data_IF_454117515634
#
_entry.id   IF_454117515634
#
_cell.length_a   1.000
_cell.length_b   1.000
_cell.length_c   1.000
_cell.angle_alpha   90.00
_cell.angle_beta   90.00
_cell.angle_gamma   90.00
#
_symmetry.space_group_name_H-M   'P 1'
#
loop_
_entity.id
_entity.type
_entity.pdbx_description
1 polymer ?
#
# COMPACT_ATOMS: atom_id res chain seq x y z
N UNK A 1 -6.47 -26.64 16.59
CA UNK A 1 -7.49 -25.73 15.51
C UNK A 1 -6.47 -24.97 14.41
N UNK A 2 -6.41 -25.77 13.15
CA UNK A 2 -5.76 -24.86 12.20
C UNK A 2 -6.03 -23.47 11.84
N UNK A 3 -4.61 -22.73 11.75
CA UNK A 3 -4.42 -20.80 11.74
C UNK A 3 -5.11 -21.00 10.66
N UNK A 4 -6.67 -20.86 10.56
CA UNK A 4 -7.00 -20.31 9.19
C UNK A 4 -6.37 -18.68 8.87
N UNK A 5 -6.50 -17.67 10.65
CA UNK A 5 -5.33 -16.83 10.08
C UNK A 5 -4.34 -16.85 9.36
N UNK A 6 -3.49 -17.17 9.67
CA UNK A 6 -2.27 -17.58 8.60
C UNK A 6 -2.17 -17.83 7.18
N UNK A 7 -3.31 -18.80 7.52
CA UNK A 7 -3.56 -19.19 5.72
C UNK A 7 -4.37 -18.00 4.91
N UNK A 8 -5.02 -17.38 5.45
CA UNK A 8 -5.59 -15.72 4.78
C UNK A 8 -4.59 -14.81 4.39
N UNK A 9 -3.84 -14.54 5.44
CA UNK A 9 -2.77 -13.87 5.46
C UNK A 9 -1.18 -14.03 4.42
N UNK A 10 -1.07 -15.52 4.15
CA UNK A 10 -0.09 -16.17 3.28
C UNK A 10 -0.88 -15.95 1.86
N UNK A 11 -2.25 -15.95 1.71
CA UNK A 11 -3.00 -15.93 0.52
C UNK A 11 -3.36 -14.45 -0.39
N UNK A 12 -3.47 -13.95 1.02
CA UNK A 12 -3.37 -12.12 0.82
C UNK A 12 -2.12 -11.86 0.15
N UNK A 13 -0.51 -12.57 0.95
CA UNK A 13 0.46 -11.55 0.48
C UNK A 13 0.73 -12.41 -1.15
N UNK A 14 0.35 -13.53 -1.45
CA UNK A 14 0.44 -14.10 -2.42
C UNK A 14 -0.11 -13.64 -3.97
N UNK A 15 -1.02 -12.92 -3.70
CA UNK A 15 -1.73 -12.48 -4.36
C UNK A 15 -1.42 -10.91 -4.69
N UNK A 16 -0.71 -10.36 -3.66
CA UNK A 16 0.01 -9.19 -3.85
C UNK A 16 1.14 -9.21 -4.52
N UNK A 17 2.07 -10.52 -4.46
CA UNK A 17 3.11 -10.70 -5.09
C UNK A 17 3.08 -11.09 -6.37
N UNK A 18 2.12 -11.46 -6.89
CA UNK A 18 1.91 -12.40 -8.20
C UNK A 18 1.19 -11.08 -8.40
N UNK A 19 0.31 -10.53 -8.53
CA UNK A 19 0.02 -9.12 -8.97
C UNK A 19 1.02 -8.33 -9.54
N UNK A 20 2.43 -7.91 -8.01
CA UNK A 20 3.67 -7.09 -8.62
C UNK A 20 4.13 -7.77 -10.14
N UNK A 21 4.70 -9.26 -9.51
CA UNK A 21 5.00 -10.09 -10.23
C UNK A 21 4.54 -10.02 -12.21
N UNK A 22 3.66 -10.25 -12.10
CA UNK A 22 2.69 -10.07 -13.15
C UNK A 22 2.53 -8.55 -13.94
N UNK A 23 2.53 -7.83 -13.27
CA UNK A 23 2.78 -6.56 -14.10
C UNK A 23 4.18 -6.09 -14.43
N UNK A 24 5.01 -6.75 -13.72
CA UNK A 24 6.33 -6.68 -13.97
C UNK A 24 6.88 -7.03 -15.46
N UNK A 25 6.27 -8.39 -15.20
CA UNK A 25 6.76 -9.20 -16.64
C UNK A 25 6.15 -8.38 -18.12
N UNK A 26 4.49 -8.21 -17.91
CA UNK A 26 3.89 -7.52 -18.76
C UNK A 26 4.36 -6.12 -19.01
N UNK A 27 4.62 -4.94 -18.19
CA UNK A 27 5.14 -3.92 -18.84
C UNK A 27 6.69 -4.24 -19.13
N UNK A 28 7.74 -4.78 -18.48
CA UNK A 28 8.66 -5.59 -19.75
C UNK A 28 8.73 -5.81 -20.87
N UNK A 29 7.46 -6.63 -21.29
CA UNK A 29 7.49 -7.12 -22.77
C UNK A 29 6.73 -6.15 -23.37
N UNK A 30 6.05 -5.15 -22.96
CA UNK A 30 5.17 -4.10 -23.26
C UNK A 30 5.18 -2.66 -23.82
N UNK A 31 6.38 -2.19 -23.30
CA UNK A 31 6.98 -1.08 -23.63
C UNK A 31 7.99 -1.05 -23.88
N UNK A 32 8.50 0.15 -23.83
CA UNK A 32 10.24 0.86 -23.98
C UNK A 32 11.00 0.28 -22.98
N UNK A 33 12.33 -0.24 -23.04
CA UNK A 33 13.56 -0.42 -22.10
C UNK A 33 13.47 0.85 -21.29
N UNK A 34 13.50 2.13 -21.72
CA UNK A 34 13.68 3.38 -21.39
C UNK A 34 12.28 3.88 -20.60
N UNK A 35 11.01 3.79 -20.72
CA UNK A 35 10.24 3.41 -20.04
C UNK A 35 9.62 2.96 -18.73
N UNK A 36 10.29 1.16 -19.44
CA UNK A 36 10.34 0.43 -18.22
C UNK A 36 11.38 0.87 -16.95
N UNK A 37 12.36 1.77 -17.32
CA UNK A 37 13.21 1.77 -16.53
C UNK A 37 12.55 2.89 -15.45
N UNK A 38 12.11 3.97 -16.27
CA UNK A 38 11.85 5.34 -15.85
C UNK A 38 10.14 4.17 -14.37
N UNK A 39 9.47 3.11 -15.06
CA UNK A 39 8.30 2.67 -13.92
C UNK A 39 9.61 1.83 -13.10
N UNK A 40 10.31 1.12 -12.86
CA UNK A 40 11.07 0.57 -12.60
C UNK A 40 11.90 1.46 -10.75
N UNK A 41 12.27 2.27 -11.21
CA UNK A 41 12.59 3.59 -10.34
C UNK A 41 11.64 4.03 -9.73
N UNK A 42 10.94 4.21 -10.21
CA UNK A 42 9.26 4.96 -9.37
C UNK A 42 8.48 4.20 -8.81
N UNK A 43 8.28 2.72 -9.37
CA UNK A 43 7.49 1.69 -8.52
C UNK A 43 8.41 1.17 -7.46
N UNK A 44 9.79 1.29 -7.40
CA UNK A 44 11.02 0.68 -6.70
C UNK A 44 11.05 1.78 -5.43
N UNK A 45 11.06 3.11 -5.34
CA UNK A 45 10.65 4.46 -4.58
C UNK A 45 9.36 4.02 -3.87
N UNK A 46 7.93 3.56 -4.41
CA UNK A 46 7.32 3.77 -3.91
C UNK A 46 6.62 2.69 -2.96
N UNK A 47 7.32 1.22 -3.31
CA UNK A 47 7.63 0.08 -2.12
C UNK A 47 8.16 0.57 -1.28
N UNK A 48 9.31 1.45 -1.10
CA UNK A 48 10.42 1.57 0.17
C UNK A 48 9.51 2.68 1.23
N UNK A 49 9.19 3.59 0.03
CA UNK A 49 7.91 4.60 1.09
C UNK A 49 6.98 4.25 1.76
N UNK A 50 6.41 2.88 1.57
CA UNK A 50 5.18 1.97 1.77
C UNK A 50 5.70 1.47 3.04
N UNK A 51 7.00 1.23 3.29
CA UNK A 51 8.21 0.64 4.38
C UNK A 51 8.25 1.83 5.08
N UNK A 52 8.81 2.64 4.82
CA UNK A 52 8.41 3.60 5.65
C UNK A 52 7.20 4.29 6.50
N UNK A 53 5.87 4.20 5.53
CA UNK A 53 4.79 4.51 6.00
C UNK A 53 4.23 3.19 6.74
N UNK A 54 4.56 2.02 6.68
CA UNK A 54 4.18 0.97 7.42
C UNK A 54 4.87 0.99 8.52
N UNK A 55 5.80 1.61 9.07
CA UNK A 55 7.18 1.36 10.17
C UNK A 55 6.22 2.39 10.99
N UNK A 56 5.84 3.56 10.53
CA UNK A 56 5.14 4.70 11.38
C UNK A 56 3.75 4.81 12.15
N UNK A 57 3.13 4.16 11.16
CA UNK A 57 1.63 4.34 10.96
C UNK A 57 1.14 3.05 11.03
N UNK A 58 1.27 1.94 10.11
CA UNK A 58 0.62 0.68 9.84
C UNK A 58 0.94 -0.34 11.01
N UNK A 59 2.03 -0.52 11.63
CA UNK A 59 2.52 -1.32 12.37
C UNK A 59 2.06 -1.02 13.95
N UNK A 60 2.29 0.05 14.53
CA UNK A 60 2.09 1.26 16.16
C UNK A 60 0.56 0.95 16.06
N UNK A 61 -0.59 1.13 14.85
CA UNK A 61 -1.73 0.87 14.59
C UNK A 61 -2.66 -0.56 15.19
N UNK A 62 -1.99 -1.22 14.11
CA UNK A 62 -1.97 -2.98 14.53
C UNK A 62 -1.73 -3.35 15.80
N UNK A 63 -0.99 -2.74 16.43
CA UNK A 63 -0.45 -3.16 17.76
C UNK A 63 -1.16 -2.82 19.19
N UNK A 64 -1.35 -0.93 18.40
CA UNK A 64 -2.32 -0.69 19.37
C UNK A 64 -4.08 -0.85 19.70
N UNK A 65 -4.68 -1.34 18.51
CA UNK A 65 -5.82 -1.43 18.10
C UNK A 65 -6.40 -3.14 18.06
N UNK A 66 -5.58 -4.26 18.62
CA UNK A 66 -5.36 -5.16 19.17
C UNK A 66 -5.56 -5.37 20.60
N UNK A 67 -5.76 -4.38 21.24
CA UNK A 67 -5.75 -4.30 22.93
C UNK A 67 -7.09 -3.11 23.56
N UNK A 68 -7.24 -2.72 22.66
CA UNK A 68 -8.41 -1.50 22.21
C UNK A 68 -9.50 -2.34 22.23
N UNK A 69 -10.47 -1.29 23.52
CA UNK A 69 -12.39 -1.40 23.39
C UNK A 69 -12.51 -0.71 22.17
N UNK A 70 -14.16 -1.31 21.71
CA UNK A 70 -14.66 -1.16 20.47
C UNK A 70 -14.82 0.55 19.58
N UNK A 71 -14.79 1.62 21.05
CA UNK A 71 -15.19 2.86 20.57
C UNK A 71 -13.67 3.40 20.39
N UNK A 72 -12.90 3.09 21.21
CA UNK A 72 -11.40 3.60 21.49
C UNK A 72 -10.72 3.46 19.76
N UNK A 73 -10.75 2.00 19.38
CA UNK A 73 -10.78 1.30 18.11
C UNK A 73 -10.56 2.41 16.88
N UNK A 74 -12.12 2.55 16.53
CA UNK A 74 -12.81 3.49 15.95
C UNK A 74 -11.70 5.37 15.53
N UNK A 75 -12.11 5.79 16.79
CA UNK A 75 -11.19 6.78 17.18
C UNK A 75 -9.50 6.44 16.40
N UNK A 76 -8.66 5.85 16.86
CA UNK A 76 -7.49 5.46 16.64
C UNK A 76 -7.43 4.93 15.03
N UNK A 77 -8.07 4.56 14.50
CA UNK A 77 -8.40 3.71 13.08
C UNK A 77 -8.51 5.61 12.82
N UNK A 78 -9.54 6.23 12.66
CA UNK A 78 -9.49 7.61 11.83
C UNK A 78 -8.37 8.41 12.18
N UNK A 79 -7.66 8.59 13.24
CA UNK A 79 -6.72 8.85 13.31
C UNK A 79 -5.57 8.70 12.57
N UNK A 80 -5.22 7.76 12.33
CA UNK A 80 -4.00 6.94 11.64
C UNK A 80 -4.53 6.98 10.02
N UNK A 81 -5.61 7.13 9.64
CA UNK A 81 -6.17 7.31 8.12
C UNK A 81 -5.82 9.05 7.79
N UNK A 82 -6.09 9.83 9.14
CA UNK A 82 -5.70 11.22 8.98
C UNK A 82 -4.08 11.47 8.76
N UNK A 83 -3.18 10.61 9.57
CA UNK A 83 -1.93 10.68 10.27
C UNK A 83 -1.42 10.29 8.36
N UNK A 84 -1.84 9.09 7.87
CA UNK A 84 -1.67 8.85 6.26
C UNK A 84 -1.83 9.48 5.78
N UNK A 85 -2.77 10.48 5.39
CA UNK A 85 -2.34 11.90 4.47
C UNK A 85 -1.85 12.74 4.34
N UNK A 86 -1.36 13.20 6.25
CA UNK A 86 -0.55 14.56 6.36
C UNK A 86 0.68 13.10 5.95
N UNK A 87 1.26 12.30 6.18
CA UNK A 87 2.73 11.88 6.04
C UNK A 87 2.63 11.62 4.38
N UNK A 88 1.73 11.03 3.41
CA UNK A 88 1.72 11.00 2.11
C UNK A 88 1.84 12.35 1.71
N UNK A 89 1.76 13.52 2.42
CA UNK A 89 2.40 14.71 1.66
C UNK A 89 3.78 14.89 1.41
N UNK A 90 4.53 15.00 1.87
CA UNK A 90 6.35 14.80 2.39
C UNK A 90 6.69 13.99 1.32
N UNK A 91 6.25 12.81 1.67
CA UNK A 91 6.24 11.54 0.50
C UNK A 91 6.03 11.83 -0.87
N UNK A 92 5.33 12.28 -1.02
CA UNK A 92 4.63 12.83 -2.64
C UNK A 92 5.62 13.50 -3.28
N UNK A 93 5.91 14.74 -2.10
CA UNK A 93 6.56 15.43 -2.73
C UNK A 93 8.08 14.51 -2.80
N UNK A 94 8.53 13.65 -2.57
CA UNK A 94 9.90 12.60 -3.02
C UNK A 94 9.46 12.05 -4.46
N UNK A 95 8.23 11.60 -4.63
CA UNK A 95 7.93 10.89 -5.62
C UNK A 95 7.81 11.93 -6.65
N UNK A 96 7.01 12.71 -6.57
CA UNK A 96 7.18 13.83 -7.67
C UNK A 96 8.61 14.39 -8.21
N UNK A 97 9.90 14.61 -7.16
CA UNK A 97 10.76 14.65 -7.30
C UNK A 97 11.81 13.98 -7.88
N UNK A 98 11.48 12.50 -7.88
CA UNK A 98 12.27 11.36 -8.43
C UNK A 98 11.61 11.26 -9.88
N UNK A 99 10.53 11.68 -10.25
CA UNK A 99 9.75 11.65 -11.45
C UNK A 99 10.22 12.53 -12.19
N UNK A 100 10.19 13.78 -11.94
CA UNK A 100 11.42 14.96 -12.25
C UNK A 100 12.92 14.63 -12.90
N UNK A 101 13.36 13.79 -11.46
CA UNK A 101 14.32 13.69 -11.81
C UNK A 101 15.13 12.68 -13.11
N UNK A 102 13.87 11.76 -13.11
CA UNK A 102 14.80 10.60 -13.85
C UNK A 102 14.01 10.78 -15.33
N UNK A 103 13.35 11.77 -15.39
CA UNK A 103 13.09 13.11 -17.04
C UNK A 103 11.31 12.34 -17.47
N UNK A 104 10.50 12.28 -16.71
CA UNK A 104 9.19 11.97 -16.68
C UNK A 104 8.10 12.90 -15.63
N UNK A 105 8.55 13.94 -15.72
CA UNK A 105 7.83 14.70 -14.76
C UNK A 105 5.97 14.74 -15.04
N UNK A 106 5.53 14.28 -16.29
CA UNK A 106 4.16 13.50 -16.25
C UNK A 106 3.55 12.74 -15.48
N UNK A 107 4.43 11.69 -15.03
CA UNK A 107 3.83 11.02 -13.97
C UNK A 107 4.03 11.04 -12.69
N UNK A 108 4.66 12.37 -12.31
CA UNK A 108 4.78 12.91 -11.10
C UNK A 108 3.88 12.64 -10.18
N UNK A 109 2.39 13.42 -10.52
CA UNK A 109 1.27 13.62 -10.22
C UNK A 109 0.33 12.60 -9.97
N UNK A 110 0.24 11.41 -10.79
CA UNK A 110 -0.18 10.47 -11.12
C UNK A 110 0.10 9.20 -10.30
N UNK A 111 1.58 8.84 -10.35
CA UNK A 111 2.45 8.23 -8.91
C UNK A 111 2.17 8.92 -7.52
N UNK A 112 1.78 10.15 -7.37
CA UNK A 112 1.60 10.56 -5.79
C UNK A 112 0.06 9.95 -5.96
N UNK A 113 -0.60 10.26 -6.55
CA UNK A 113 -1.97 9.81 -6.70
C UNK A 113 -2.63 7.66 -6.22
N UNK A 114 -1.33 7.23 -6.52
CA UNK A 114 -1.73 6.01 -6.61
C UNK A 114 -0.73 5.90 -5.35
N UNK A 115 0.43 6.30 -4.91
CA UNK A 115 0.70 6.13 -3.56
C UNK A 115 -0.72 6.78 -2.48
N UNK A 116 -1.00 7.43 -2.35
CA UNK A 116 -1.57 7.84 -1.71
C UNK A 116 -2.92 6.74 -1.48
N UNK A 117 -3.23 6.65 -2.10
CA UNK A 117 -4.89 5.15 -2.81
C UNK A 117 -3.83 4.34 -2.04
N UNK A 118 -2.48 3.98 -2.73
CA UNK A 118 -2.22 2.52 -2.07
C UNK A 118 -1.62 2.58 0.04
N UNK A 119 -1.58 3.50 0.48
CA UNK A 119 -1.18 3.79 1.96
C UNK A 119 -2.41 3.79 2.62
N UNK A 120 -3.77 4.43 2.16
CA UNK A 120 -5.39 4.45 3.04
C UNK A 120 -5.45 3.04 2.70
N UNK A 121 -5.43 2.32 1.31
CA UNK A 121 -5.83 0.60 1.44
C UNK A 121 -5.36 -0.07 2.61
N UNK A 122 -3.82 0.18 2.60
CA UNK A 122 -3.03 -0.72 3.04
C UNK A 122 -3.54 -0.34 5.29
N UNK A 123 -3.55 1.14 5.17
CA UNK A 123 -3.84 1.50 6.73
C UNK A 123 -5.80 0.71 6.92
N UNK A 124 -6.58 0.97 5.91
CA UNK A 124 -7.89 0.65 5.98
C UNK A 124 -7.87 -1.18 6.36
N UNK A 125 -6.87 -2.12 5.66
CA UNK A 125 -6.99 -3.51 5.65
C UNK A 125 -6.17 -4.04 7.01
N UNK A 126 -5.14 -2.90 7.79
CA UNK A 126 -4.51 -3.71 9.07
C UNK A 126 -5.13 -2.94 9.96
N UNK A 127 -6.20 -2.34 9.62
CA UNK A 127 -7.25 -1.70 10.75
C UNK A 127 -8.43 -3.11 10.74
N UNK A 128 -8.94 -3.60 9.61
CA UNK A 128 -9.75 -4.60 9.07
C UNK A 128 -9.15 -6.04 9.99
N UNK A 129 -7.89 -6.20 9.46
CA UNK A 129 -7.02 -7.29 10.50
C UNK A 129 -6.89 -7.41 11.31
N UNK A 130 -6.62 -6.51 12.27
CA UNK A 130 -6.40 -6.28 13.95
C UNK A 130 -7.68 -6.42 14.86
N UNK A 131 -8.74 -6.00 13.81
CA UNK A 131 -10.08 -6.23 14.55
C UNK A 131 -10.99 -7.55 14.34
N UNK A 132 -10.16 -8.35 13.87
CA UNK A 132 -10.54 -10.06 13.43
C UNK A 132 -11.40 -9.81 12.61
N UNK A 133 -11.62 -9.22 11.92
CA UNK A 133 -12.83 -9.07 10.59
C UNK A 133 -12.43 -9.13 8.73
N UNK A 134 -10.83 -10.50 9.17
CA UNK A 134 -10.79 -10.56 7.85
C UNK A 134 -11.44 -11.16 6.92
N UNK A 135 -12.39 -11.41 6.90
CA UNK A 135 -13.57 -11.27 5.66
C UNK A 135 -13.71 -10.07 5.12
N UNK A 136 -13.77 -9.52 5.78
CA UNK A 136 -13.62 -7.50 4.75
C UNK A 136 -12.61 -7.62 4.55
N UNK A 137 -11.38 -7.59 5.10
CA UNK A 137 -10.26 -6.94 4.59
C UNK A 137 -9.68 -7.86 2.95
N UNK A 138 -10.10 -9.23 2.90
CA UNK A 138 -9.60 -10.17 1.72
C UNK A 138 -10.60 -9.62 0.51
N UNK A 139 -11.94 -8.87 0.86
CA UNK A 139 -12.70 -8.59 -0.61
C UNK A 139 -12.06 -6.83 -1.04
N UNK A 140 -11.20 -5.88 -0.19
CA UNK A 140 -10.96 -4.88 -0.86
C UNK A 140 -9.23 -4.90 -1.08
N UNK A 141 -8.22 -6.08 -0.78
CA UNK A 141 -8.00 -6.73 -1.85
C UNK A 141 -7.37 -7.17 -2.81
N UNK A 142 -8.60 -8.19 -3.33
CA UNK A 142 -8.79 -8.82 -4.36
C UNK A 142 -9.17 -7.60 -5.10
N UNK A 143 -9.96 -6.48 -5.10
CA UNK A 143 -10.52 -5.08 -5.50
C UNK A 143 -9.38 -4.32 -6.06
N UNK A 144 -8.47 -3.99 -5.42
CA UNK A 144 -7.05 -3.09 -5.67
C UNK A 144 -6.26 -3.85 -6.55
N UNK A 145 -5.63 -5.59 -6.21
CA UNK A 145 -4.63 -5.78 -7.24
C UNK A 145 -5.01 -6.55 -8.10
N UNK A 146 -6.64 -6.96 -8.50
CA UNK A 146 -7.08 -7.42 -9.12
C UNK A 146 -7.51 -6.98 -10.91
N UNK A 147 -8.07 -5.29 -10.31
CA UNK A 147 -7.75 -4.14 -10.67
C UNK A 147 -6.76 -2.87 -10.99
N UNK A 148 -5.48 -3.29 -10.62
CA UNK A 148 -4.36 -2.65 -10.64
C UNK A 148 -3.73 -3.50 -12.05
#
# INVERSE_FOLDING_TARGET
LFDLQGFWAIGDQAIVSLGNFLTTIILARSVSPESYGVWTVLFGLMLFLNSVHASVIVYPLTVITATSESEESKSRISGALVLTLLLSLPLGLVVVGAAVFVGAPELGLMAWLALICWQLQETARRALMARFSCRKALIGDAISYLCQ
#
